data_IF_728939523590
#
_entry.id   IF_728939523590
#
_cell.length_a   1.000
_cell.length_b   1.000
_cell.length_c   1.000
_cell.angle_alpha   90.00
_cell.angle_beta   90.00
_cell.angle_gamma   90.00
#
_symmetry.space_group_name_H-M   'P 1'
#
loop_
_entity.id
_entity.type
_entity.pdbx_description
1 polymer ?
#
# COMPACT_ATOMS: atom_id res chain seq x y z
N UNK A 1 -37.85 -10.94 -34.17
CA UNK A 1 -38.41 -10.41 -32.89
C UNK A 1 -37.27 -11.27 -31.50
N UNK A 2 -36.92 -12.44 -32.13
CA UNK A 2 -36.02 -13.18 -31.20
C UNK A 2 -35.18 -13.04 -31.37
N UNK A 3 -33.59 -12.34 -32.06
CA UNK A 3 -32.52 -11.81 -32.24
C UNK A 3 -32.52 -10.78 -30.76
N UNK A 4 -33.51 -9.70 -30.96
CA UNK A 4 -33.38 -8.60 -30.48
C UNK A 4 -33.28 -8.73 -28.54
N UNK A 5 -33.90 -10.43 -28.36
CA UNK A 5 -34.26 -10.30 -27.02
C UNK A 5 -33.22 -11.40 -26.42
N UNK A 6 -32.76 -11.70 -27.53
CA UNK A 6 -31.01 -12.39 -26.94
C UNK A 6 -30.39 -11.56 -27.12
N UNK A 7 -29.75 -10.58 -27.61
CA UNK A 7 -28.78 -9.95 -27.51
C UNK A 7 -29.12 -9.28 -26.00
N UNK A 8 -30.46 -8.39 -25.37
CA UNK A 8 -30.71 -8.03 -24.65
C UNK A 8 -30.41 -8.85 -23.37
N UNK A 9 -30.98 -10.41 -23.20
CA UNK A 9 -30.61 -11.09 -22.13
C UNK A 9 -28.83 -11.64 -22.56
N UNK A 10 -28.22 -11.32 -23.01
CA UNK A 10 -26.78 -11.24 -22.82
C UNK A 10 -25.88 -10.19 -22.34
N UNK A 11 -26.62 -8.72 -22.79
CA UNK A 11 -26.39 -7.58 -21.97
C UNK A 11 -26.49 -7.81 -20.52
N UNK A 12 -27.63 -8.55 -20.20
CA UNK A 12 -27.98 -8.78 -18.61
C UNK A 12 -27.25 -9.63 -18.23
N UNK A 13 -26.50 -10.67 -18.74
CA UNK A 13 -25.64 -11.14 -18.51
C UNK A 13 -24.11 -10.84 -18.32
N UNK A 14 -23.84 -9.88 -18.83
CA UNK A 14 -22.61 -9.26 -18.77
C UNK A 14 -22.44 -8.08 -17.72
N UNK A 15 -23.55 -7.73 -17.39
CA UNK A 15 -23.51 -6.45 -16.26
C UNK A 15 -23.99 -7.00 -15.04
N UNK A 16 -24.33 -8.37 -14.71
CA UNK A 16 -24.28 -9.03 -13.67
C UNK A 16 -23.04 -9.61 -12.87
N UNK A 17 -22.18 -9.89 -13.66
CA UNK A 17 -20.79 -10.26 -13.56
C UNK A 17 -19.85 -9.05 -12.19
N UNK A 18 -19.79 -8.78 -11.44
CA UNK A 18 -19.13 -8.28 -10.88
C UNK A 18 -18.31 -9.64 -10.23
N UNK A 19 -16.87 -9.19 -10.88
CA UNK A 19 -16.34 -10.21 -9.53
C UNK A 19 -16.69 -10.08 -7.85
N UNK A 20 -16.99 -10.68 -6.89
CA UNK A 20 -17.19 -10.85 -5.94
C UNK A 20 -15.86 -10.47 -4.91
N UNK A 21 -15.82 -8.73 -5.29
CA UNK A 21 -15.20 -8.45 -4.20
C UNK A 21 -14.77 -8.95 -2.62
N UNK A 22 -14.00 -9.87 -1.96
CA UNK A 22 -14.19 -10.15 -0.53
C UNK A 22 -14.24 -9.12 -0.19
N UNK A 23 -15.61 -9.54 0.99
CA UNK A 23 -15.58 -8.42 2.32
C UNK A 23 -14.23 -7.97 2.99
N UNK A 24 -13.32 -8.87 2.76
CA UNK A 24 -11.84 -8.23 3.68
C UNK A 24 -11.05 -7.59 2.66
N UNK A 25 -11.14 -6.96 1.66
CA UNK A 25 -10.31 -6.21 0.25
C UNK A 25 -11.07 -5.13 0.70
N UNK A 26 -12.46 -4.87 1.21
CA UNK A 26 -12.88 -3.41 1.57
C UNK A 26 -12.45 -3.28 2.58
N UNK A 27 -12.76 -3.85 3.39
CA UNK A 27 -12.09 -3.65 5.07
C UNK A 27 -10.74 -3.00 5.08
N UNK A 28 -9.59 -4.06 4.14
CA UNK A 28 -8.36 -3.65 4.22
C UNK A 28 -8.22 -2.15 3.35
N UNK A 29 -9.19 -1.95 2.30
CA UNK A 29 -8.70 -0.34 1.78
C UNK A 29 -9.52 0.70 2.92
N UNK A 30 -10.74 0.05 3.60
CA UNK A 30 -10.89 0.87 4.74
C UNK A 30 -9.81 1.35 5.77
N UNK A 31 -9.63 0.88 6.15
CA UNK A 31 -8.08 0.65 6.93
C UNK A 31 -7.25 1.30 6.67
N UNK A 32 -6.77 0.96 5.42
CA UNK A 32 -5.68 1.67 4.85
C UNK A 32 -5.66 3.55 4.25
N UNK A 33 -7.34 3.91 4.50
CA UNK A 33 -7.95 5.01 4.19
C UNK A 33 -7.78 5.80 5.40
N UNK A 34 -8.04 5.21 6.52
CA UNK A 34 -8.29 5.43 7.95
C UNK A 34 -6.38 5.71 8.39
N UNK A 35 -5.41 5.02 8.38
CA UNK A 35 -4.15 4.85 8.56
C UNK A 35 -3.72 6.56 7.49
N UNK A 36 -3.73 6.31 6.40
CA UNK A 36 -3.55 8.09 5.78
C UNK A 36 -4.63 9.24 6.37
N UNK A 37 -5.39 9.03 6.38
CA UNK A 37 -6.38 10.27 7.33
C UNK A 37 -5.65 10.91 8.52
N UNK A 38 -5.31 9.77 9.42
CA UNK A 38 -4.28 9.48 10.62
C UNK A 38 -3.21 10.74 10.67
N UNK A 39 -2.46 10.27 8.76
CA UNK A 39 -1.33 10.84 9.40
C UNK A 39 -1.50 12.42 8.55
N UNK A 40 -2.46 12.17 7.11
CA UNK A 40 -2.38 13.45 7.16
C UNK A 40 -3.00 14.76 7.54
N UNK A 41 -3.50 14.29 8.58
CA UNK A 41 -4.30 15.04 10.28
C UNK A 41 -2.29 16.00 11.01
N UNK A 42 -1.44 15.49 11.08
CA UNK A 42 -0.37 15.17 11.81
C UNK A 42 0.44 16.02 10.82
N UNK A 43 0.54 15.75 9.56
CA UNK A 43 1.99 16.34 8.68
C UNK A 43 1.29 17.03 7.15
N UNK A 44 1.36 18.01 7.55
CA UNK A 44 1.11 19.30 6.47
C UNK A 44 1.22 18.83 4.83
N UNK A 45 0.74 17.93 4.80
CA UNK A 45 1.20 17.40 3.24
C UNK A 45 -0.45 16.74 2.74
N UNK A 46 -0.40 17.01 1.48
CA UNK A 46 -1.44 17.23 0.50
C UNK A 46 -1.35 15.61 -0.04
N UNK A 47 -2.80 14.75 -0.17
CA UNK A 47 -2.99 13.79 -0.54
C UNK A 47 -2.68 13.27 -1.71
N UNK A 48 -2.48 14.27 -3.07
CA UNK A 48 -1.93 14.25 -4.33
C UNK A 48 -0.63 13.61 -3.58
N UNK A 49 0.25 14.48 -3.14
CA UNK A 49 1.50 14.00 -3.01
C UNK A 49 2.11 12.48 -2.33
N UNK A 50 1.28 12.12 -1.41
CA UNK A 50 1.08 11.03 -0.93
C UNK A 50 0.82 9.82 -1.80
N UNK A 51 -0.18 10.18 -2.86
CA UNK A 51 -0.59 8.78 -3.68
C UNK A 51 0.47 8.88 -5.24
N UNK A 52 1.16 10.31 -5.33
CA UNK A 52 2.08 10.03 -6.23
C UNK A 52 3.46 9.20 -5.92
N UNK A 53 3.40 8.43 -4.85
CA UNK A 53 4.18 7.45 -4.61
C UNK A 53 3.90 6.34 -5.28
N UNK A 54 2.31 5.77 -5.38
CA UNK A 54 1.89 4.81 -6.36
C UNK A 54 2.23 4.61 -8.23
N UNK A 55 2.90 6.27 -8.50
CA UNK A 55 3.52 6.54 -9.67
C UNK A 55 4.41 6.66 -9.90
N UNK A 56 5.76 6.35 -8.25
CA UNK A 56 6.69 6.55 -8.66
C UNK A 56 7.19 8.09 -8.45
N UNK A 57 6.71 8.85 -7.76
CA UNK A 57 6.93 10.19 -7.33
C UNK A 57 7.23 10.15 -5.86
N UNK A 58 8.72 10.17 -6.28
CA UNK A 58 9.59 10.07 -4.56
C UNK A 58 10.40 11.13 -4.40
N UNK A 59 9.70 12.59 -4.03
CA UNK A 59 10.84 13.73 -4.19
C UNK A 59 11.07 13.88 -2.63
N UNK A 60 12.38 14.58 -2.96
CA UNK A 60 13.25 15.03 -1.69
C UNK A 60 12.44 15.77 -0.74
N UNK A 61 10.84 15.63 0.00
CA UNK A 61 10.08 16.60 0.61
C UNK A 61 10.35 15.46 2.35
N UNK A 62 10.89 16.57 3.20
CA UNK A 62 10.32 16.45 4.56
C UNK A 62 9.09 15.65 4.93
N UNK A 63 8.09 16.75 4.67
CA UNK A 63 6.62 15.62 5.35
C UNK A 63 6.45 14.32 4.49
N UNK A 64 6.44 14.34 3.14
CA UNK A 64 6.66 12.93 2.40
C UNK A 64 7.34 11.71 3.30
N UNK A 65 8.88 12.13 3.61
CA UNK A 65 9.31 11.25 4.24
C UNK A 65 8.91 10.70 5.83
N UNK A 66 8.47 11.94 6.15
CA UNK A 66 7.89 11.85 7.74
C UNK A 66 6.37 11.06 7.72
N UNK A 67 6.04 11.20 6.54
CA UNK A 67 3.87 10.34 6.28
C UNK A 67 4.64 8.79 6.18
N UNK A 68 5.65 8.72 5.58
CA UNK A 68 6.21 7.33 5.58
C UNK A 68 6.33 6.77 7.07
N UNK A 69 7.07 7.55 7.63
CA UNK A 69 7.34 7.13 9.40
C UNK A 69 6.14 6.90 9.86
N UNK A 70 5.26 8.11 9.61
CA UNK A 70 4.30 8.16 10.40
C UNK A 70 3.18 6.91 10.39
N UNK A 71 2.95 6.30 9.08
CA UNK A 71 2.23 5.36 8.94
C UNK A 71 2.67 4.13 9.17
N UNK A 72 4.09 4.34 9.23
CA UNK A 72 5.00 2.71 9.61
C UNK A 72 4.83 2.85 11.01
N UNK A 73 4.83 3.60 12.01
CA UNK A 73 4.55 3.48 13.68
C UNK A 73 3.21 3.44 14.10
N UNK A 74 2.60 3.86 13.01
CA UNK A 74 0.86 3.47 13.68
C UNK A 74 0.71 2.20 13.33
N UNK A 75 0.91 1.34 11.94
CA UNK A 75 1.07 -0.44 12.25
C UNK A 75 1.78 -0.89 12.84
N UNK A 76 3.04 -0.35 13.84
CA UNK A 76 3.95 -0.66 14.70
C UNK A 76 4.93 -1.28 13.71
N UNK A 77 5.46 -1.23 12.35
CA UNK A 77 6.32 -1.60 11.84
C UNK A 77 7.93 -0.89 11.79
N UNK A 78 7.56 0.23 12.21
CA UNK A 78 8.76 1.19 13.00
C UNK A 78 8.78 1.12 14.70
N UNK A 79 9.81 1.11 15.20
CA UNK A 79 9.84 1.00 16.34
C UNK A 79 11.57 0.84 16.96
N UNK A 80 11.46 2.37 18.23
CA UNK A 80 13.10 1.72 18.62
C UNK A 80 13.94 2.46 17.76
N UNK A 81 13.47 3.54 16.58
CA UNK A 81 14.52 4.48 15.85
C UNK A 81 14.56 3.49 14.27
N UNK A 82 14.48 2.54 14.72
CA UNK A 82 14.71 0.99 13.26
C UNK A 82 12.92 0.89 12.64
N UNK A 83 13.37 -0.11 11.74
CA UNK A 83 11.87 -0.89 10.80
C UNK A 83 12.34 -2.34 11.96
N UNK A 84 11.37 -2.53 11.90
CA UNK A 84 10.91 -3.96 12.28
C UNK A 84 10.16 -4.67 11.47
N UNK A 85 11.09 -5.58 10.80
CA UNK A 85 11.01 -6.23 9.32
C UNK A 85 10.47 -7.25 9.56
N UNK A 86 10.45 -8.16 11.09
CA UNK A 86 9.40 -9.23 11.30
C UNK A 86 8.17 -8.80 11.42
N UNK A 87 7.69 -7.85 11.85
CA UNK A 87 6.22 -7.10 12.03
C UNK A 87 6.03 -6.29 10.52
N UNK A 88 6.76 -6.00 9.46
CA UNK A 88 6.51 -5.62 8.35
C UNK A 88 6.21 -7.20 7.51
N UNK A 89 6.85 -7.96 7.54
CA UNK A 89 6.18 -9.70 7.51
C UNK A 89 5.04 -9.70 7.67
N UNK A 90 5.01 -9.98 8.99
CA UNK A 90 3.75 -10.16 9.63
C UNK A 90 2.26 -9.37 9.27
N UNK A 91 2.67 -8.00 9.18
CA UNK A 91 1.25 -6.88 8.40
C UNK A 91 0.97 -7.30 6.99
N UNK A 92 2.16 -8.04 6.38
CA UNK A 92 1.63 -8.54 4.93
C UNK A 92 0.48 -9.11 4.93
N UNK A 93 1.17 -10.19 5.39
CA UNK A 93 0.51 -11.49 5.50
C UNK A 93 -1.01 -11.30 6.36
N UNK A 94 -1.26 -10.66 7.47
CA UNK A 94 -2.42 -10.23 7.43
C UNK A 94 -3.03 -9.69 7.02
N UNK A 95 -3.05 -8.58 5.82
CA UNK A 95 -3.26 -7.72 5.35
C UNK A 95 -3.84 -7.89 3.45
N UNK A 96 -2.69 -8.98 2.94
CA UNK A 96 -2.93 -9.53 1.72
C UNK A 96 -3.43 -11.32 1.69
N UNK A 97 -3.92 -11.36 -0.15
CA UNK A 97 -4.04 -12.61 -0.08
C UNK A 97 -2.95 -13.57 0.29
N UNK A 98 -3.27 -14.27 0.60
CA UNK A 98 -1.49 -15.29 0.62
C UNK A 98 -0.99 -15.27 -0.85
N UNK A 99 -1.42 -15.47 -1.91
CA UNK A 99 -0.51 -15.38 -3.03
C UNK A 99 -0.07 -13.92 -3.45
N UNK A 100 -0.37 -13.12 -2.91
CA UNK A 100 0.05 -11.51 -3.17
C UNK A 100 0.79 -11.26 -1.87
N UNK A 101 0.78 -11.88 -0.98
CA UNK A 101 2.02 -11.38 0.47
C UNK A 101 3.00 -12.19 -0.24
N UNK A 102 3.35 -13.19 -0.41
CA UNK A 102 4.64 -14.00 -1.07
C UNK A 102 5.18 -12.81 -2.12
N UNK A 103 4.51 -12.17 -2.84
CA UNK A 103 5.10 -11.40 -4.01
C UNK A 103 5.57 -10.13 -2.79
N UNK A 104 5.16 -9.71 -2.32
CA UNK A 104 5.37 -8.28 -1.12
C UNK A 104 6.70 -8.86 -0.55
N UNK A 105 6.51 -10.29 0.01
CA UNK A 105 7.77 -10.61 1.01
C UNK A 105 8.96 -10.54 0.07
N UNK A 106 9.08 -11.27 -1.34
CA UNK A 106 10.07 -11.43 -1.68
C UNK A 106 10.87 -9.55 -2.11
N UNK A 107 9.88 -8.77 -2.09
CA UNK A 107 10.08 -7.44 -2.34
C UNK A 107 10.69 -6.69 -0.81
N UNK A 108 10.39 -6.80 0.51
CA UNK A 108 10.39 -6.50 1.48
C UNK A 108 12.07 -7.33 1.83
N UNK A 109 12.18 -8.53 1.64
CA UNK A 109 13.22 -9.24 1.90
C UNK A 109 14.76 -8.46 1.33
N UNK A 110 14.53 -8.60 -0.13
CA UNK A 110 15.29 -7.28 -0.72
C UNK A 110 15.81 -5.86 -0.54
N UNK A 111 15.04 -5.32 0.07
CA UNK A 111 15.03 -4.32 0.68
C UNK A 111 16.05 -4.16 2.82
N UNK A 112 15.57 -5.59 3.02
CA UNK A 112 15.56 -5.55 4.68
C UNK A 112 17.29 -5.73 4.64
N UNK A 113 18.07 -6.14 4.15
CA UNK A 113 19.27 -6.38 3.61
C UNK A 113 20.12 -4.79 3.31
N UNK A 114 19.48 -3.84 3.35
CA UNK A 114 20.54 -2.62 2.99
C UNK A 114 20.41 -1.67 4.48
N UNK A 115 20.96 -1.05 4.24
CA UNK A 115 21.64 0.28 5.13
C UNK A 115 20.82 1.05 5.38
N UNK A 116 20.22 1.70 6.64
CA UNK A 116 19.06 2.35 6.35
C UNK A 116 19.76 3.88 7.31
N UNK A 117 20.29 4.66 6.90
CA UNK A 117 20.77 5.84 7.40
C UNK A 117 20.22 6.91 7.73
N UNK A 118 20.46 7.78 8.11
CA UNK A 118 19.75 9.59 8.38
C UNK A 118 18.80 9.15 9.63
N UNK A 119 17.82 10.07 9.78
CA UNK A 119 16.64 9.97 11.17
C UNK A 119 15.70 9.50 10.27
N UNK A 120 14.56 9.21 11.04
CA UNK A 120 13.91 7.71 11.45
C UNK A 120 12.96 8.34 10.15
N UNK A 121 12.11 9.17 9.44
CA UNK A 121 11.32 10.01 8.46
C UNK A 121 12.40 8.94 7.27
N UNK A 122 13.92 9.55 7.07
CA UNK A 122 14.61 8.92 6.39
C UNK A 122 14.75 7.77 5.97
N UNK A 123 14.89 6.84 6.90
CA UNK A 123 15.00 5.53 6.98
C UNK A 123 13.23 5.10 6.17
N UNK A 124 12.25 5.65 7.25
CA UNK A 124 11.07 4.89 6.88
C UNK A 124 11.33 5.03 4.76
N UNK A 125 11.35 6.11 4.58
CA UNK A 125 10.89 6.39 3.56
C UNK A 125 12.19 6.04 2.13
N UNK A 126 12.98 5.53 2.66
CA UNK A 126 13.85 4.85 1.54
C UNK A 126 13.57 3.55 1.66
N UNK A 127 12.80 2.76 2.86
CA UNK A 127 12.46 1.18 2.90
C UNK A 127 11.58 1.39 1.89
N UNK A 128 10.27 2.50 2.28
CA UNK A 128 9.45 2.14 1.39
C UNK A 128 9.05 2.75 -0.60
N UNK A 129 10.39 3.43 -0.35
CA UNK A 129 11.05 3.45 -1.96
C UNK A 129 11.73 2.19 -2.28
N UNK A 130 12.51 1.59 -1.70
CA UNK A 130 12.88 0.77 -2.12
C UNK A 130 11.97 -0.30 -2.46
N UNK A 131 10.77 -0.67 -1.94
CA UNK A 131 9.96 -1.76 -1.93
C UNK A 131 9.19 -0.86 -3.23
N UNK A 132 9.15 0.14 -3.65
CA UNK A 132 8.09 0.56 -4.73
C UNK A 132 9.48 -0.03 -6.02
N UNK A 133 10.60 0.70 -5.95
CA UNK A 133 11.34 0.30 -6.51
C UNK A 133 11.60 -1.36 -7.62
N UNK A 134 11.53 -2.59 -6.28
CA UNK A 134 11.66 -4.03 -6.38
C UNK A 134 10.34 -4.24 -7.21
N UNK A 135 9.19 -3.59 -7.18
CA UNK A 135 7.77 -3.94 -7.64
C UNK A 135 7.19 -3.10 -7.72
N UNK A 136 6.74 -2.31 -8.96
CA UNK A 136 5.96 -1.14 -8.93
C UNK A 136 4.92 -1.54 -9.22
N UNK A 137 4.59 -2.67 -10.02
CA UNK A 137 3.11 -3.01 -10.38
C UNK A 137 1.99 -3.53 -9.01
N UNK A 138 3.11 -3.59 -7.88
CA UNK A 138 1.98 -4.54 -7.01
C UNK A 138 2.33 -3.61 -5.54
N UNK A 139 3.44 -2.66 -5.97
CA UNK A 139 3.13 -1.32 -4.63
C UNK A 139 1.85 -0.60 -4.47
N UNK A 140 1.99 -1.36 -2.73
CA UNK A 140 1.03 -0.22 -2.00
C UNK A 140 1.50 0.33 -0.52
N UNK A 141 0.96 1.22 -0.45
CA UNK A 141 1.24 2.03 0.69
C UNK A 141 0.09 2.90 1.35
N UNK A 142 -0.56 2.80 2.59
CA UNK A 142 -1.15 3.85 2.90
C UNK A 142 -1.40 5.05 2.24
#
# INVERSE_FOLDING_TARGET
>A
MHVKLLLVAMLFAFVAWKPAESATAEQMDKMARSLRRSCLQKIDISEDKVEGMRRGEFPDDPNLKCYTNCIMKLIRTFKNGNIDFAMVIKQVELSMAPEEAAVMKEAILKCSHMEYTGDECQKSYTFVKCTYDTNPERFFFP
#
